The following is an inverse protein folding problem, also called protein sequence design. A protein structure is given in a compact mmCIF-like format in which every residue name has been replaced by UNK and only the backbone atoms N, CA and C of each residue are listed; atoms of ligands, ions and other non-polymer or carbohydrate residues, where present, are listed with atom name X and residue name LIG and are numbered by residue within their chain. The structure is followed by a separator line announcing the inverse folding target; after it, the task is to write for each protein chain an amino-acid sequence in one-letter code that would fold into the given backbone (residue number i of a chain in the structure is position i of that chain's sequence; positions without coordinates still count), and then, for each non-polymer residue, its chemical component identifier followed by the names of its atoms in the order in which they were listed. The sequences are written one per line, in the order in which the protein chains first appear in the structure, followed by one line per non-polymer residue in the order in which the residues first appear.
data_IF_926697569659
#
_entry.id   IF_926697569659
#
_cell.length_a   1.000
_cell.length_b   1.000
_cell.length_c   1.000
_cell.angle_alpha   90.00
_cell.angle_beta   90.00
_cell.angle_gamma   90.00
#
_symmetry.space_group_name_H-M   'P 1'
#
loop_
_entity.id
_entity.type
_entity.pdbx_description
1 polymer ?
#
# COMPACT_ATOMS: atom_id res chain seq x y z
N UNK A 1 9.20 -18.86 -28.65
CA UNK A 1 9.74 -17.68 -28.28
C UNK A 1 9.02 -16.67 -29.47
N UNK A 2 8.37 -15.60 -28.59
CA UNK A 2 7.84 -14.03 -29.17
C UNK A 2 8.82 -13.35 -29.72
N UNK A 3 8.81 -13.10 -31.18
CA UNK A 3 9.93 -11.96 -31.69
C UNK A 3 9.09 -10.97 -31.91
N UNK A 4 9.65 -9.96 -30.97
CA UNK A 4 8.85 -8.55 -31.28
C UNK A 4 9.97 -7.70 -32.20
N UNK A 5 8.92 -7.20 -33.46
CA UNK A 5 9.79 -6.16 -34.07
C UNK A 5 9.39 -4.74 -34.04
N UNK A 6 10.21 -4.24 -33.74
CA UNK A 6 9.38 -2.50 -33.40
C UNK A 6 9.29 -1.78 -35.03
N UNK A 7 8.56 -1.11 -35.61
CA UNK A 7 8.77 -0.46 -36.32
C UNK A 7 8.69 1.04 -36.59
N UNK A 8 9.14 2.27 -36.74
CA UNK A 8 9.17 3.36 -37.06
C UNK A 8 9.77 3.96 -35.78
N UNK A 9 11.20 3.34 -35.38
CA UNK A 9 11.74 4.19 -34.17
C UNK A 9 12.39 5.30 -35.00
N UNK A 10 12.25 6.17 -33.93
CA UNK A 10 13.25 7.77 -34.32
C UNK A 10 14.79 7.16 -33.98
N UNK A 11 15.79 7.23 -35.01
CA UNK A 11 17.15 7.15 -34.88
C UNK A 11 17.88 7.71 -33.84
N UNK A 12 17.17 9.20 -33.33
CA UNK A 12 17.94 9.39 -32.16
C UNK A 12 17.55 8.81 -30.46
N UNK A 13 15.84 8.16 -30.81
CA UNK A 13 15.95 7.56 -29.49
C UNK A 13 16.32 6.21 -29.44
N UNK A 14 16.56 5.96 -30.16
CA UNK A 14 17.45 4.48 -30.43
C UNK A 14 18.83 4.38 -29.80
N UNK A 15 19.73 5.59 -30.69
CA UNK A 15 20.67 6.41 -29.91
C UNK A 15 20.75 6.56 -28.21
N UNK A 16 19.86 7.18 -28.04
CA UNK A 16 19.69 7.48 -26.54
C UNK A 16 19.50 6.00 -25.64
N UNK A 17 18.88 5.04 -26.60
CA UNK A 17 17.87 3.74 -25.88
C UNK A 17 20.02 3.19 -25.87
N UNK A 18 20.85 3.16 -26.40
CA UNK A 18 22.04 2.81 -26.91
C UNK A 18 23.16 3.13 -25.92
N UNK A 19 22.95 4.37 -25.96
CA UNK A 19 24.00 4.67 -24.58
C UNK A 19 23.68 4.80 -23.36
N UNK A 20 21.82 4.49 -23.20
CA UNK A 20 21.99 4.11 -21.58
C UNK A 20 21.63 2.33 -21.52
N UNK A 21 21.84 1.42 -22.80
CA UNK A 21 21.99 0.18 -22.49
C UNK A 21 23.42 0.24 -22.24
N UNK A 22 24.56 0.37 -22.62
CA UNK A 22 26.04 0.50 -22.64
C UNK A 22 26.52 1.25 -21.21
N UNK A 23 25.85 2.36 -21.08
CA UNK A 23 25.93 2.52 -19.42
C UNK A 23 25.74 1.78 -18.50
N UNK A 24 24.33 1.04 -18.45
CA UNK A 24 24.37 -0.21 -17.94
C UNK A 24 24.66 -2.08 -17.48
N UNK A 25 25.74 -2.01 -19.30
CA UNK A 25 26.15 -2.93 -18.82
C UNK A 25 25.55 -4.29 -19.67
N UNK A 26 24.15 -3.52 -20.65
CA UNK A 26 23.28 -4.64 -21.26
C UNK A 26 22.90 -4.30 -21.94
N UNK A 27 23.34 -5.53 -23.10
CA UNK A 27 22.61 -5.49 -24.18
C UNK A 27 20.94 -4.82 -24.67
N UNK A 28 21.37 -3.82 -25.75
CA UNK A 28 19.81 -2.90 -26.05
C UNK A 28 18.52 -3.91 -26.43
N UNK A 29 18.76 -5.34 -26.80
CA UNK A 29 17.14 -5.72 -26.67
C UNK A 29 17.22 -6.05 -24.53
N UNK A 30 17.79 -6.44 -24.30
CA UNK A 30 17.82 -6.83 -22.72
C UNK A 30 17.27 -5.37 -21.53
N UNK A 31 17.61 -4.43 -22.60
CA UNK A 31 17.43 -3.16 -21.97
C UNK A 31 15.62 -2.61 -22.15
N UNK A 32 15.42 -2.57 -23.32
CA UNK A 32 14.04 -2.59 -23.75
C UNK A 32 13.02 -3.81 -22.92
N UNK A 33 14.03 -5.16 -22.93
CA UNK A 33 12.72 -6.06 -21.89
C UNK A 33 12.74 -5.32 -20.65
N UNK A 34 13.90 -4.73 -20.01
CA UNK A 34 14.09 -4.24 -18.21
C UNK A 34 12.99 -2.81 -18.55
N UNK A 35 13.09 -2.55 -18.91
CA UNK A 35 12.48 -0.91 -19.43
C UNK A 35 10.85 -1.24 -19.17
N UNK A 36 10.56 -2.33 -20.13
CA UNK A 36 9.15 -2.72 -20.40
C UNK A 36 8.38 -3.47 -18.86
N UNK A 37 9.37 -4.30 -18.75
CA UNK A 37 8.86 -4.80 -17.28
C UNK A 37 9.18 -3.91 -16.32
N UNK A 38 9.76 -2.96 -16.05
CA UNK A 38 10.31 -1.65 -15.01
C UNK A 38 8.31 -0.96 -15.07
N UNK A 39 8.27 -1.01 -16.45
CA UNK A 39 6.87 0.22 -16.33
C UNK A 39 6.11 -0.79 -16.32
N UNK A 40 5.99 -2.03 -16.23
CA UNK A 40 4.43 -2.66 -16.07
C UNK A 40 4.24 -2.94 -14.57
N UNK A 41 5.91 -3.39 -13.79
CA UNK A 41 5.47 -3.47 -12.38
C UNK A 41 4.94 -1.94 -11.55
N UNK A 42 5.87 -0.71 -12.07
CA UNK A 42 5.06 0.42 -11.86
C UNK A 42 3.71 1.03 -12.07
N UNK A 43 3.10 0.14 -12.71
CA UNK A 43 1.68 0.76 -13.09
C UNK A 43 1.07 -0.15 -12.41
N UNK A 44 1.11 -1.78 -12.12
CA UNK A 44 0.81 -2.24 -11.49
C UNK A 44 0.43 -2.02 -10.09
N UNK A 45 1.94 -1.46 -9.74
CA UNK A 45 2.02 -0.74 -8.36
C UNK A 45 0.76 0.50 -7.89
N UNK A 46 1.10 1.56 -9.27
CA UNK A 46 0.06 2.29 -9.15
C UNK A 46 -1.29 2.13 -9.34
N UNK A 47 -1.49 0.81 -9.88
CA UNK A 47 -2.57 0.42 -9.73
C UNK A 47 -3.43 -0.37 -8.79
N UNK A 48 -2.36 -0.57 -7.92
CA UNK A 48 -2.75 -1.23 -7.07
C UNK A 48 -2.79 -0.33 -5.93
N UNK A 49 -1.73 0.89 -5.43
CA UNK A 49 -2.05 1.84 -4.79
C UNK A 49 -3.16 2.77 -4.59
N UNK A 50 -4.22 2.55 -3.70
CA UNK A 50 -5.77 3.61 -3.75
C UNK A 50 -5.33 4.69 -4.03
N UNK A 51 -5.46 5.39 -4.80
CA UNK A 51 -4.76 6.89 -5.41
C UNK A 51 -5.14 7.96 -4.27
N UNK A 52 -4.94 8.58 -3.76
CA UNK A 52 -4.32 9.32 -2.72
C UNK A 52 -6.28 10.12 -2.93
N UNK A 53 -6.98 10.42 -3.56
CA UNK A 53 -8.19 10.92 -3.88
C UNK A 53 -9.24 9.74 -3.55
N UNK A 54 -8.80 7.99 -3.59
CA UNK A 54 -10.03 7.32 -3.41
C UNK A 54 -9.49 7.07 -1.59
N UNK A 55 -8.75 7.01 -1.57
CA UNK A 55 -8.39 6.92 0.15
C UNK A 55 -8.92 7.85 0.97
N UNK A 56 -8.78 9.53 0.74
CA UNK A 56 -9.81 10.74 0.59
C UNK A 56 -11.07 10.43 0.99
N UNK A 57 -11.63 10.40 -0.53
CA UNK A 57 -13.04 9.62 -0.81
C UNK A 57 -13.82 9.02 0.47
N UNK A 58 -13.01 7.27 0.74
CA UNK A 58 -13.56 6.55 1.68
C UNK A 58 -13.28 6.91 3.62
N UNK A 59 -12.28 7.96 3.44
CA UNK A 59 -12.31 8.57 4.71
C UNK A 59 -13.38 9.63 5.00
N UNK A 60 -13.94 10.23 3.64
CA UNK A 60 -14.68 11.55 3.98
C UNK A 60 -16.32 10.86 4.27
N UNK A 61 -16.36 9.44 3.87
CA UNK A 61 -17.97 9.10 4.64
C UNK A 61 -17.52 8.27 5.99
N UNK A 62 -16.34 7.66 6.48
CA UNK A 62 -16.00 7.33 8.14
C UNK A 62 -16.35 7.85 8.79
N UNK A 63 -16.89 9.35 9.02
CA UNK A 63 -16.98 10.37 10.18
C UNK A 63 -18.69 10.17 9.85
N UNK A 64 -19.54 9.56 8.75
CA UNK A 64 -20.82 9.69 8.86
C UNK A 64 -21.33 8.68 9.74
N UNK A 65 -21.87 8.95 11.31
CA UNK A 65 -22.29 7.94 12.16
C UNK A 65 -23.92 8.17 12.33
N UNK A 66 -24.51 7.06 12.34
CA UNK A 66 -26.16 7.17 12.52
C UNK A 66 -26.40 7.31 13.57
N UNK A 67 -25.71 7.07 14.97
CA UNK A 67 -25.81 7.21 16.33
C UNK A 67 -25.61 8.44 16.82
N UNK A 68 -27.09 8.69 17.23
CA UNK A 68 -26.82 10.59 18.13
C UNK A 68 -25.99 10.24 18.93
N UNK A 69 -26.22 11.70 18.98
CA UNK A 69 -24.92 12.20 19.89
C UNK A 69 -24.98 11.72 21.66
N UNK A 70 -26.90 11.32 22.00
CA UNK A 70 -26.34 10.45 23.52
C UNK A 70 -25.90 8.88 23.36
N UNK A 71 -26.20 8.05 22.39
CA UNK A 71 -25.55 7.13 22.35
C UNK A 71 -24.06 7.08 22.37
N UNK A 72 -23.34 8.24 21.37
CA UNK A 72 -21.74 7.99 21.69
C UNK A 72 -21.18 8.53 23.12
N UNK A 73 -22.19 9.54 23.61
CA UNK A 73 -21.55 9.50 24.58
C UNK A 73 -21.85 8.19 26.01
N UNK A 74 -23.28 7.81 25.82
CA UNK A 74 -23.23 7.07 26.68
C UNK A 74 -22.25 5.34 26.50
N UNK A 75 -21.76 5.04 24.98
CA UNK A 75 -21.06 4.21 24.56
C UNK A 75 -19.76 4.76 25.42
N UNK A 76 -19.19 5.68 25.17
CA UNK A 76 -17.74 6.31 25.62
C UNK A 76 -17.60 6.04 26.94
N UNK A 77 -18.58 6.03 27.50
CA UNK A 77 -18.90 6.12 29.43
C UNK A 77 -18.55 4.97 29.72
N UNK A 78 -19.05 3.63 28.94
CA UNK A 78 -19.05 2.27 29.06
C UNK A 78 -18.14 1.72 29.10
N UNK A 79 -17.13 2.20 27.96
CA UNK A 79 -15.71 1.94 27.21
C UNK A 79 -14.94 2.22 28.34
N UNK A 80 -15.04 3.73 28.94
CA UNK A 80 -14.01 3.90 29.79
C UNK A 80 -14.14 3.02 31.27
N UNK A 81 -15.59 2.96 31.80
CA UNK A 81 -15.98 2.18 32.76
C UNK A 81 -15.28 0.56 33.00
N UNK A 82 -15.29 0.07 31.66
CA UNK A 82 -15.01 -1.51 31.32
C UNK A 82 -13.25 -1.33 31.53
N UNK A 83 -12.57 0.14 30.95
CA UNK A 83 -11.46 -0.07 30.94
C UNK A 83 -10.75 0.12 32.46
N UNK A 84 -11.41 0.85 33.25
CA UNK A 84 -10.98 1.28 34.54
C UNK A 84 -11.06 0.07 35.47
N UNK A 85 -12.14 -0.67 34.89
CA UNK A 85 -12.52 -2.07 35.77
C UNK A 85 -11.61 -3.22 35.24
N UNK A 86 -10.78 -3.41 33.98
CA UNK A 86 -10.50 -4.21 33.14
C UNK A 86 -8.70 -3.62 33.63
N UNK A 87 -8.36 -3.02 34.49
CA UNK A 87 -7.04 -2.41 34.45
C UNK A 87 -6.39 -3.31 36.36
N UNK A 88 -7.72 -3.75 36.97
CA UNK A 88 -7.12 -4.48 38.23
C UNK A 88 -6.92 -5.88 38.01
N UNK A 89 -5.31 -6.16 37.23
CA UNK A 89 -4.53 -7.52 37.34
C UNK A 89 -4.65 -8.25 38.62
N UNK A 90 -5.33 -8.18 39.21
CA UNK A 90 -5.19 -9.65 40.52
C UNK A 90 -4.42 -10.87 40.33
N UNK A 91 -3.13 -10.59 40.76
CA UNK A 91 -2.89 -11.91 40.48
C UNK A 91 -3.56 -13.24 41.83
N UNK A 92 -4.17 -14.26 41.28
CA UNK A 92 -4.32 -15.10 42.29
C UNK A 92 -3.37 -15.95 43.00
N UNK A 93 -2.86 -15.54 44.04
CA UNK A 93 -1.95 -16.18 45.03
C UNK A 93 -2.28 -17.62 45.33
N UNK A 94 -1.18 -18.84 44.57
CA UNK A 94 -1.47 -19.69 44.63
C UNK A 94 -1.37 -20.37 46.30
N UNK A 95 -1.85 -21.05 46.75
CA UNK A 95 -1.49 -22.14 48.40
C UNK A 95 -0.82 -23.40 48.60
N UNK A 96 0.35 -23.09 48.27
CA UNK A 96 1.33 -23.70 49.02
C UNK A 96 0.77 -24.88 50.06
N UNK A 97 0.46 -25.70 49.46
CA UNK A 97 0.10 -26.68 50.86
C UNK A 97 2.00 -27.77 51.36
N UNK A 98 2.28 -27.86 52.85
CA UNK A 98 2.72 -28.36 53.29
C UNK A 98 2.33 -29.71 53.24
#
# INVERSE_FOLDING_TARGET
MANLHIKGMNDDYYAQIKALACSENRSVSQQILFMTKEYLLKRQQAQSVKMPAQVLLELSGSWEDDRTADEIIADLKQSREKHISGSGCFLPATPEKL
#
